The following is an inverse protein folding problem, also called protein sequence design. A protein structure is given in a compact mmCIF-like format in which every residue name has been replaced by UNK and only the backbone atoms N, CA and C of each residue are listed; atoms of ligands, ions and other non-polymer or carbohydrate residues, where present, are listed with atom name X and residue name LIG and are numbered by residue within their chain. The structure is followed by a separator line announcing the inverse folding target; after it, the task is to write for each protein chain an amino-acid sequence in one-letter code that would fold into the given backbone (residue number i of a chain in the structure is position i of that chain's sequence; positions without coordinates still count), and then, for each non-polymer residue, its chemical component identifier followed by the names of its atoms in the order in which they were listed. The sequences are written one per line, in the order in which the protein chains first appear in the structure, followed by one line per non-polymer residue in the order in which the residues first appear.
data_IF_608438225889
#
_entry.id   IF_608438225889
#
_cell.length_a   1.000
_cell.length_b   1.000
_cell.length_c   1.000
_cell.angle_alpha   90.00
_cell.angle_beta   90.00
_cell.angle_gamma   90.00
#
_symmetry.space_group_name_H-M   'P 1'
#
loop_
_entity.id
_entity.type
_entity.pdbx_description
1 polymer ?
#
# COMPACT_ATOMS: atom_id res chain seq x y z
N UNK A 1 -18.65 5.81 9.84
CA UNK A 1 -18.24 6.42 10.84
C UNK A 1 -16.93 7.54 10.68
N UNK A 2 -16.65 8.58 10.55
CA UNK A 2 -15.86 9.47 10.92
C UNK A 2 -14.64 8.56 11.59
N UNK A 3 -14.71 8.01 12.50
CA UNK A 3 -14.04 7.23 13.62
C UNK A 3 -13.07 6.44 12.65
N UNK A 4 -14.01 5.48 12.09
CA UNK A 4 -13.00 4.60 10.90
C UNK A 4 -12.30 5.16 10.59
N UNK A 5 -12.76 6.04 9.01
CA UNK A 5 -11.49 6.79 8.14
C UNK A 5 -10.37 7.37 8.82
N UNK A 6 -10.28 7.73 10.19
CA UNK A 6 -9.21 8.17 11.10
C UNK A 6 -8.96 6.94 11.11
N UNK A 7 -9.23 6.08 12.10
CA UNK A 7 -8.21 4.93 12.46
C UNK A 7 -7.80 4.24 11.08
N UNK A 8 -8.24 4.30 9.90
CA UNK A 8 -7.59 3.81 8.98
C UNK A 8 -6.42 4.44 7.85
N UNK A 9 -6.76 5.84 8.97
CA UNK A 9 -5.35 6.68 7.90
C UNK A 9 -4.25 6.24 8.90
N UNK A 10 -4.56 6.44 10.85
CA UNK A 10 -3.47 6.42 11.45
C UNK A 10 -2.77 5.06 11.44
N UNK A 11 -3.50 3.81 10.59
CA UNK A 11 -3.46 2.55 10.00
C UNK A 11 -2.64 2.91 8.77
N UNK A 12 -2.44 3.49 7.84
CA UNK A 12 -2.16 3.59 7.16
C UNK A 12 -0.71 4.29 6.69
N UNK A 13 -0.73 5.18 7.74
CA UNK A 13 -0.08 6.11 8.64
C UNK A 13 1.32 5.82 9.61
N UNK A 14 0.75 4.25 9.82
CA UNK A 14 1.19 3.94 11.00
C UNK A 14 2.56 3.23 10.84
N UNK A 15 3.63 3.36 11.43
CA UNK A 15 4.93 2.41 11.35
C UNK A 15 5.47 1.84 12.40
N UNK A 16 6.01 0.60 11.98
CA UNK A 16 6.77 -0.39 13.21
C UNK A 16 8.16 0.35 13.74
N UNK A 17 7.75 0.65 15.39
CA UNK A 17 8.96 0.80 15.79
C UNK A 17 9.46 -0.42 16.18
N UNK A 18 10.80 -0.56 15.52
CA UNK A 18 11.78 -1.27 16.36
C UNK A 18 12.55 -0.80 17.40
N UNK A 19 13.58 -1.58 18.02
CA UNK A 19 14.38 -1.31 19.34
C UNK A 19 15.37 -0.38 18.98
N UNK A 20 15.68 -0.14 17.84
CA UNK A 20 16.64 0.75 17.58
C UNK A 20 16.14 2.37 17.29
N UNK A 21 14.59 2.22 15.89
CA UNK A 21 14.35 3.54 16.36
C UNK A 21 13.73 4.10 17.89
N UNK A 22 13.52 3.19 18.58
CA UNK A 22 12.78 3.83 20.25
C UNK A 22 14.26 4.26 20.58
N UNK A 23 15.34 3.61 20.68
CA UNK A 23 16.73 3.89 21.52
C UNK A 23 16.96 5.54 21.07
N UNK A 24 16.74 5.80 19.69
CA UNK A 24 16.79 6.89 19.14
C UNK A 24 16.26 7.57 19.37
N UNK A 25 14.95 7.61 19.46
CA UNK A 25 13.72 8.80 19.95
C UNK A 25 13.61 9.02 21.21
N UNK A 26 13.95 7.57 22.03
CA UNK A 26 14.30 7.92 23.46
C UNK A 26 15.21 8.57 23.92
N UNK A 27 16.38 8.73 23.12
CA UNK A 27 17.64 9.54 23.50
C UNK A 27 17.32 10.87 22.66
N UNK A 28 16.71 11.51 22.32
CA UNK A 28 16.70 13.01 21.57
C UNK A 28 15.52 13.55 22.53
N UNK A 29 14.51 12.84 23.17
CA UNK A 29 13.78 12.84 24.31
C UNK A 29 14.70 13.46 25.39
N UNK A 30 15.49 12.13 25.95
CA UNK A 30 15.90 12.57 27.68
C UNK A 30 17.27 13.60 27.18
N UNK A 31 17.61 14.06 25.90
CA UNK A 31 18.27 14.75 26.01
C UNK A 31 17.77 16.39 25.54
N UNK A 32 16.68 16.34 25.81
CA UNK A 32 15.90 18.20 25.57
C UNK A 32 15.18 18.32 26.97
N UNK A 33 15.50 17.57 28.19
CA UNK A 33 15.31 17.19 29.36
C UNK A 33 13.72 17.16 29.76
N UNK A 34 13.87 17.14 30.84
CA UNK A 34 11.80 17.29 31.70
C UNK A 34 11.38 18.32 31.30
N UNK A 35 10.78 18.47 29.82
CA UNK A 35 10.09 19.82 29.91
C UNK A 35 8.50 19.24 29.75
N UNK A 36 7.17 19.51 29.96
CA UNK A 36 5.71 19.09 29.14
C UNK A 36 5.86 18.80 28.28
N UNK A 37 5.15 17.24 27.90
CA UNK A 37 4.75 16.58 26.74
C UNK A 37 4.57 17.31 26.18
N UNK A 38 3.93 18.37 26.25
CA UNK A 38 3.23 19.72 25.46
C UNK A 38 3.91 20.39 25.11
N UNK A 39 4.98 20.75 25.33
CA UNK A 39 6.37 21.71 24.95
C UNK A 39 7.40 20.79 23.69
N UNK A 40 7.34 19.12 24.11
CA UNK A 40 8.09 18.57 23.39
C UNK A 40 6.95 18.19 21.94
N UNK A 41 5.86 18.01 21.92
CA UNK A 41 4.87 17.68 20.72
C UNK A 41 4.80 18.88 20.13
N UNK A 42 5.44 20.13 20.84
CA UNK A 42 5.29 21.50 19.67
C UNK A 42 6.35 21.36 18.78
N UNK A 43 7.84 20.65 19.22
CA UNK A 43 8.83 21.16 18.58
C UNK A 43 8.94 20.31 17.33
N UNK A 44 9.34 20.88 16.15
CA UNK A 44 9.51 20.06 15.02
C UNK A 44 10.63 19.54 14.03
N UNK A 45 11.61 19.42 15.15
CA UNK A 45 12.21 18.09 14.47
C UNK A 45 13.18 16.70 15.15
N UNK A 46 12.85 15.67 15.20
CA UNK A 46 14.01 14.83 15.73
C UNK A 46 15.68 15.11 15.37
N UNK A 47 16.34 14.16 15.54
CA UNK A 47 18.08 14.48 15.05
C UNK A 47 17.88 13.81 13.10
N UNK A 48 18.91 14.09 13.35
CA UNK A 48 19.07 13.44 11.71
C UNK A 48 19.31 12.00 11.74
N UNK A 49 19.06 11.33 12.51
CA UNK A 49 19.99 10.38 12.97
C UNK A 49 18.27 9.40 13.03
N UNK A 50 17.32 10.01 13.93
CA UNK A 50 15.54 9.57 13.57
C UNK A 50 15.30 9.75 12.57
N UNK A 51 15.51 11.04 11.97
CA UNK A 51 14.87 11.42 10.66
C UNK A 51 15.50 10.47 9.81
N UNK A 52 16.57 9.96 9.43
CA UNK A 52 17.29 9.15 8.44
C UNK A 52 16.47 7.59 8.76
N UNK A 53 15.91 6.85 10.08
CA UNK A 53 15.42 5.46 10.24
C UNK A 53 14.25 6.02 10.07
N UNK A 54 13.60 7.13 10.66
CA UNK A 54 12.24 6.74 10.09
C UNK A 54 11.68 6.89 8.51
N UNK A 55 12.87 7.49 7.76
CA UNK A 55 12.71 7.73 6.41
C UNK A 55 13.40 6.07 5.36
N UNK A 56 14.31 5.76 6.40
CA UNK A 56 14.57 4.42 5.70
C UNK A 56 13.52 3.41 6.06
N UNK A 57 12.87 3.60 7.28
CA UNK A 57 11.72 2.86 7.36
C UNK A 57 10.07 2.90 6.75
N UNK A 58 10.38 4.25 5.38
CA UNK A 58 9.47 4.07 4.96
C UNK A 58 9.06 3.38 3.55
N UNK A 59 9.89 2.05 4.17
CA UNK A 59 9.59 0.80 3.08
C UNK A 59 8.19 0.58 3.29
N UNK A 60 7.07 0.33 2.46
CA UNK A 60 6.35 -0.06 2.31
C UNK A 60 6.00 -1.83 2.51
N UNK A 61 5.82 -1.81 3.39
CA UNK A 61 5.45 -3.29 3.92
C UNK A 61 4.54 -3.53 3.13
N UNK A 62 4.70 -5.07 2.37
CA UNK A 62 3.73 -5.44 1.87
C UNK A 62 3.77 -6.80 2.06
N UNK A 63 2.73 -7.38 1.96
CA UNK A 63 2.55 -9.23 2.37
C UNK A 63 1.79 -9.59 0.58
N UNK A 64 1.70 -10.89 0.03
CA UNK A 64 0.85 -11.28 -0.44
C UNK A 64 -0.68 -11.18 -0.99
N UNK A 65 -1.00 -10.72 0.93
CA UNK A 65 -2.19 -10.76 1.60
C UNK A 65 -2.73 -9.62 1.33
N UNK A 66 -1.90 -8.50 1.20
CA UNK A 66 -2.28 -7.01 0.50
C UNK A 66 -2.43 -6.64 -0.54
N UNK A 67 -2.35 -7.50 -1.59
CA UNK A 67 -2.31 -7.38 -2.70
C UNK A 67 -4.00 -8.04 -3.41
N UNK A 68 -4.33 -7.39 -4.44
CA UNK A 68 -6.04 -8.28 -5.23
C UNK A 68 -5.70 -9.71 -5.73
N UNK A 69 -6.50 -10.83 -5.27
CA UNK A 69 -6.44 -11.98 -5.66
C UNK A 69 -7.73 -11.89 -6.73
N UNK A 70 -8.35 -11.24 -7.07
CA UNK A 70 -9.42 -11.33 -8.33
C UNK A 70 -8.68 -10.49 -9.28
N UNK A 71 -8.57 -10.91 -10.43
CA UNK A 71 -8.48 -10.79 -11.24
C UNK A 71 -9.05 -9.37 -12.08
N UNK A 72 -10.09 -9.11 -11.54
CA UNK A 72 -10.82 -7.84 -12.06
C UNK A 72 -11.56 -6.89 -10.98
N UNK A 73 -11.99 -5.68 -10.79
CA UNK A 73 -12.82 -5.70 -9.33
C UNK A 73 -14.42 -5.33 -10.19
N UNK A 74 -14.66 -6.14 -10.85
CA UNK A 74 -16.39 -6.36 -11.77
C UNK A 74 -16.65 -7.49 -10.92
N UNK A 75 -15.53 -8.21 -10.52
CA UNK A 75 -16.11 -9.76 -9.67
C UNK A 75 -17.04 -8.75 -8.39
N UNK A 76 -16.01 -8.10 -7.96
CA UNK A 76 -16.91 -7.68 -6.22
C UNK A 76 -18.05 -6.33 -6.65
N UNK A 77 -18.42 -5.92 -8.12
CA UNK A 77 -19.25 -5.13 -8.64
C UNK A 77 -20.64 -5.65 -9.33
N UNK A 78 -20.00 -6.52 -9.67
CA UNK A 78 -21.36 -7.57 -9.89
C UNK A 78 -22.09 -8.66 -8.66
N UNK A 79 -23.36 -8.43 -7.78
CA UNK A 79 -23.92 -8.96 -7.53
C UNK A 79 -24.10 -10.40 -7.57
N UNK A 80 -23.02 -11.36 -7.88
CA UNK A 80 -23.11 -12.69 -8.04
C UNK A 80 -22.80 -13.57 -6.90
N UNK A 81 -23.14 -14.48 -7.04
CA UNK A 81 -23.44 -15.30 -5.72
C UNK A 81 -21.71 -16.09 -5.65
N UNK A 82 -21.02 -15.33 -6.17
CA UNK A 82 -19.28 -15.24 -5.91
C UNK A 82 -18.89 -15.50 -4.99
N UNK A 83 -18.44 -16.97 -4.16
CA UNK A 83 -17.74 -17.07 -2.90
C UNK A 83 -16.86 -17.53 -3.48
N UNK A 84 -15.96 -17.65 -4.27
CA UNK A 84 -14.66 -17.83 -4.28
C UNK A 84 -13.78 -17.08 -3.69
N UNK A 85 -12.40 -18.07 -3.05
CA UNK A 85 -11.35 -17.37 -1.98
C UNK A 85 -11.12 -15.88 -2.42
N UNK A 86 -10.68 -15.80 -3.77
CA UNK A 86 -9.95 -14.89 -4.47
C UNK A 86 -11.35 -13.26 -4.03
N UNK A 87 -12.31 -13.61 -4.47
CA UNK A 87 -13.75 -13.01 -3.80
C UNK A 87 -13.99 -12.58 -2.25
N UNK A 88 -13.61 -13.21 -1.38
CA UNK A 88 -13.56 -13.34 0.19
C UNK A 88 -12.33 -12.78 0.50
N UNK A 89 -11.54 -12.93 0.49
CA UNK A 89 -9.94 -12.28 0.27
C UNK A 89 -10.32 -10.32 0.02
N UNK A 90 -10.70 -10.21 -1.39
CA UNK A 90 -10.68 -9.06 -1.87
C UNK A 90 -11.61 -8.21 -0.98
N UNK A 91 -12.53 -8.92 -0.10
CA UNK A 91 -13.83 -8.33 0.53
C UNK A 91 -13.22 -7.70 2.02
N UNK A 92 -12.25 -8.80 2.42
CA UNK A 92 -11.78 -8.79 3.60
C UNK A 92 -10.39 -7.45 3.29
N UNK A 93 -9.88 -7.84 2.48
CA UNK A 93 -8.49 -7.18 2.04
C UNK A 93 -9.09 -5.23 2.24
N UNK A 94 -10.35 -5.48 1.74
CA UNK A 94 -11.09 -3.83 1.51
C UNK A 94 -11.75 -3.20 2.70
N UNK A 95 -11.96 -4.33 3.48
CA UNK A 95 -13.15 -4.26 4.09
C UNK A 95 -14.58 -3.58 3.92
N UNK A 96 -15.21 -4.51 2.69
CA UNK A 96 -16.22 -4.12 2.48
C UNK A 96 -17.24 -4.13 2.97
N UNK A 97 -18.57 -3.16 2.67
CA UNK A 97 -19.86 -2.85 3.35
C UNK A 97 -20.45 -3.49 2.47
N UNK A 98 -21.42 -4.44 3.08
CA UNK A 98 -22.91 -4.39 2.29
C UNK A 98 -23.39 -3.18 1.90
N UNK A 99 -23.22 -3.11 0.60
CA UNK A 99 -24.26 -2.13 -0.72
C UNK A 99 -22.97 -1.02 -0.66
N UNK A 100 -22.32 -1.22 -1.20
CA UNK A 100 -21.26 -0.01 -1.55
C UNK A 100 -21.32 -0.09 -3.22
N UNK A 101 -21.01 1.59 -3.21
CA UNK A 101 -20.74 1.80 -4.73
C UNK A 101 -19.54 1.65 -5.28
N UNK A 102 -19.40 1.86 -6.99
CA UNK A 102 -18.52 1.70 -7.58
C UNK A 102 -17.51 3.49 -6.82
N UNK A 103 -17.98 3.89 -6.75
CA UNK A 103 -17.47 5.14 -6.28
C UNK A 103 -16.48 4.80 -4.86
N UNK A 104 -17.23 4.47 -4.13
CA UNK A 104 -16.64 3.21 -2.48
C UNK A 104 -15.60 2.67 -3.01
N UNK A 105 -15.76 1.59 -3.78
CA UNK A 105 -14.40 0.25 -4.48
C UNK A 105 -13.28 1.59 -4.56
N UNK A 106 -13.66 2.14 -5.95
CA UNK A 106 -12.29 3.22 -5.73
C UNK A 106 -11.77 3.80 -4.82
N UNK A 107 -12.95 4.45 -3.98
CA UNK A 107 -12.02 4.96 -3.01
C UNK A 107 -10.98 4.19 -2.33
N UNK A 108 -11.67 3.04 -1.80
CA UNK A 108 -11.02 1.73 -1.15
C UNK A 108 -9.85 1.31 -1.72
N UNK A 109 -10.05 1.51 -2.99
CA UNK A 109 -8.56 0.97 -3.78
C UNK A 109 -7.65 1.80 -3.77
N UNK A 110 -7.96 3.12 -3.97
CA UNK A 110 -6.93 4.14 -3.65
C UNK A 110 -6.01 4.54 -2.75
N UNK A 111 -6.71 3.72 -1.41
CA UNK A 111 -6.29 3.80 0.12
C UNK A 111 -5.49 2.36 -0.02
N UNK A 112 -5.10 1.77 -0.48
CA UNK A 112 -5.16 -0.08 -1.04
C UNK A 112 -3.48 0.25 -0.81
N UNK A 113 -2.81 -1.14 0.01
CA UNK A 113 -1.24 -1.13 -0.02
C UNK A 113 -0.85 -1.09 -1.37
N UNK A 114 -1.16 -2.04 -2.22
CA UNK A 114 -1.13 -2.43 -3.65
C UNK A 114 -0.82 -0.78 -4.25
N UNK A 115 -1.81 0.02 -4.19
CA UNK A 115 -2.24 0.76 -4.71
C UNK A 115 -1.29 2.07 -4.24
N UNK A 116 -0.81 1.81 -3.16
CA UNK A 116 0.08 3.16 -3.10
C UNK A 116 1.49 2.66 -2.96
N UNK A 117 1.61 1.39 -3.07
CA UNK A 117 2.76 0.15 -3.61
C UNK A 117 3.40 1.11 -4.79
N UNK A 118 2.21 0.57 -5.86
CA UNK A 118 2.63 1.53 -7.29
C UNK A 118 2.93 3.35 -7.22
N UNK A 119 2.61 3.58 -6.64
CA UNK A 119 2.71 5.11 -6.31
C UNK A 119 4.08 5.25 -6.20
N UNK A 120 4.50 4.54 -5.20
CA UNK A 120 5.84 5.06 -4.86
C UNK A 120 7.00 4.24 -5.86
N UNK A 121 6.54 3.50 -6.76
CA UNK A 121 7.44 2.62 -7.61
C UNK A 121 7.80 3.33 -9.00
N UNK A 122 6.70 3.70 -9.41
CA UNK A 122 6.01 4.68 -10.77
C UNK A 122 6.30 6.15 -10.67
N UNK A 123 7.34 6.73 -10.43
CA UNK A 123 7.43 8.04 -10.91
C UNK A 123 7.03 8.59 -11.95
N UNK A 124 7.40 8.11 -13.36
CA UNK A 124 6.76 8.31 -15.06
C UNK A 124 6.48 6.93 -15.02
N UNK A 125 7.42 6.25 -15.76
CA UNK A 125 6.87 4.82 -16.25
C UNK A 125 7.26 3.75 -15.77
N UNK A 126 7.31 2.64 -15.47
CA UNK A 126 7.87 1.19 -15.67
C UNK A 126 6.98 0.07 -16.59
N UNK A 127 7.94 -0.62 -16.40
CA UNK A 127 7.25 -2.39 -17.47
C UNK A 127 7.02 -3.06 -16.35
N UNK A 128 6.22 -3.83 -17.33
CA UNK A 128 5.75 -4.78 -16.18
C UNK A 128 6.66 -5.96 -15.74
N UNK A 129 7.61 -6.16 -16.45
CA UNK A 129 8.71 -7.26 -16.36
C UNK A 129 9.53 -6.60 -14.85
N UNK A 130 10.13 -5.06 -15.34
CA UNK A 130 10.84 -4.65 -14.35
C UNK A 130 10.14 -4.57 -12.81
N UNK A 131 8.70 -4.14 -13.16
CA UNK A 131 7.66 -4.07 -11.67
C UNK A 131 7.47 -5.33 -10.88
N UNK A 132 7.62 -6.59 -12.17
CA UNK A 132 7.37 -8.09 -11.15
C UNK A 132 8.68 -8.16 -10.30
N UNK A 133 10.06 -7.52 -10.72
CA UNK A 133 10.65 -7.57 -10.30
C UNK A 133 10.93 -6.96 -8.64
N UNK A 134 10.50 -5.50 -8.99
CA UNK A 134 10.44 -4.54 -8.02
C UNK A 134 9.64 -5.12 -6.71
N UNK A 135 8.18 -5.64 -6.93
CA UNK A 135 7.52 -6.24 -6.52
C UNK A 135 7.73 -7.73 -5.58
N UNK A 136 8.68 -8.48 -6.03
CA UNK A 136 8.93 -9.50 -5.99
C UNK A 136 10.51 -9.21 -4.87
N UNK A 137 11.11 -8.20 -4.66
CA UNK A 137 11.88 -8.10 -3.58
C UNK A 137 11.33 -7.11 -2.53
N UNK A 138 10.03 -6.18 -2.92
CA UNK A 138 9.60 -5.69 -1.79
C UNK A 138 8.63 -6.65 -0.90
N UNK A 139 8.15 -7.68 -1.43
CA UNK A 139 6.87 -8.61 -0.70
C UNK A 139 8.06 -9.16 0.38
N UNK A 140 7.51 -8.66 1.92
CA UNK A 140 8.07 -9.45 2.79
C UNK A 140 7.88 -10.57 3.70
N UNK A 141 6.88 -11.64 2.95
CA UNK A 141 6.38 -13.32 3.23
C UNK A 141 7.31 -13.71 3.36
N UNK A 142 7.17 -14.60 4.19
CA UNK A 142 8.46 -15.86 4.65
C UNK A 142 7.74 -17.13 4.92
N UNK A 143 7.67 -18.41 3.99
CA UNK A 143 8.56 -18.47 2.84
C UNK A 143 8.24 -17.09 1.69
N UNK A 144 9.46 -16.86 0.58
CA UNK A 144 9.14 -15.81 0.01
C UNK A 144 8.24 -16.65 -1.05
N UNK A 145 6.74 -15.69 -1.71
CA UNK A 145 6.39 -16.16 -3.03
C UNK A 145 7.05 -16.94 -4.27
N UNK A 146 5.92 -17.93 -4.64
CA UNK A 146 6.70 -18.28 -6.01
C UNK A 146 6.58 -16.37 -7.31
N UNK A 147 7.70 -16.76 -7.96
CA UNK A 147 7.71 -15.61 -8.85
C UNK A 147 6.08 -15.46 -9.99
N UNK A 148 6.00 -16.89 -10.06
CA UNK A 148 4.73 -16.79 -10.71
C UNK A 148 2.82 -15.78 -10.24
N UNK A 149 3.23 -16.26 -9.16
CA UNK A 149 2.11 -15.85 -8.22
C UNK A 149 2.69 -14.17 -7.87
N UNK A 150 3.48 -13.67 -7.96
CA UNK A 150 3.62 -12.20 -7.93
C UNK A 150 3.68 -11.66 -9.13
N UNK A 151 3.69 -12.62 -10.02
CA UNK A 151 3.58 -12.03 -11.59
C UNK A 151 1.91 -11.97 -12.28
N UNK A 152 1.06 -12.91 -11.49
CA UNK A 152 -0.17 -12.86 -11.21
C UNK A 152 -0.95 -11.65 -10.17
N UNK A 153 -0.42 -11.43 -8.75
CA UNK A 153 -1.38 -10.74 -7.87
C UNK A 153 -0.44 -9.39 -8.96
N UNK A 154 0.52 -8.71 -9.68
CA UNK A 154 1.09 -7.69 -10.14
C UNK A 154 0.00 -7.49 -11.50
N UNK A 155 -0.69 -8.23 -12.46
CA UNK A 155 -1.60 -8.41 -13.26
C UNK A 155 -2.91 -7.90 -12.92
N UNK A 156 -3.10 -8.45 -11.67
CA UNK A 156 -4.64 -8.45 -11.03
C UNK A 156 -4.21 -6.90 -10.58
N UNK A 157 -2.98 -6.66 -9.86
CA UNK A 157 -3.16 -4.81 -9.73
C UNK A 157 -3.21 -3.80 -11.27
N UNK A 158 -2.21 -4.28 -11.96
CA UNK A 158 -2.63 -3.60 -12.94
C UNK A 158 -4.53 -3.62 -14.06
N UNK A 159 -4.96 -4.40 -13.48
CA UNK A 159 -6.13 -4.74 -14.23
C UNK A 159 -7.38 -3.93 -13.23
N UNK A 160 -7.25 -4.08 -11.88
CA UNK A 160 -7.41 -2.85 -10.85
C UNK A 160 -7.20 -1.15 -11.12
N UNK A 161 -6.18 -0.97 -11.43
CA UNK A 161 -5.49 0.34 -12.07
C UNK A 161 -6.45 0.77 -13.15
N UNK A 162 -6.52 -0.16 -14.01
CA UNK A 162 -7.54 0.26 -15.58
C UNK A 162 -8.54 0.94 -15.57
N UNK A 163 -9.31 -0.43 -14.46
CA UNK A 163 -10.92 -0.02 -13.78
C UNK A 163 -10.96 1.20 -13.39
N UNK A 164 -10.42 1.70 -12.05
CA UNK A 164 -10.79 2.36 -10.62
C UNK A 164 -9.48 3.41 -11.02
N UNK A 165 -8.12 3.19 -11.58
CA UNK A 165 -7.34 4.08 -11.49
C UNK A 165 -6.57 4.83 -12.36
N UNK A 166 -7.79 4.75 -13.32
CA UNK A 166 -7.31 5.41 -14.79
C UNK A 166 -7.21 6.92 -14.88
N UNK A 167 -7.53 7.55 -13.34
CA UNK A 167 -7.33 9.32 -13.45
C UNK A 167 -5.83 9.64 -12.81
N UNK A 168 -5.58 8.53 -12.96
CA UNK A 168 -3.67 8.53 -12.17
C UNK A 168 -2.73 7.87 -12.86
N UNK A 169 -2.81 6.64 -13.52
CA UNK A 169 -2.14 5.84 -14.28
C UNK A 169 -2.89 5.79 -15.45
N UNK A 170 -2.02 6.10 -16.58
CA UNK A 170 -2.22 5.04 -17.40
C UNK A 170 -1.48 3.54 -18.28
N UNK A 171 -2.25 2.55 -18.64
CA UNK A 171 -1.95 0.84 -18.64
C UNK A 171 -2.04 1.19 -20.40
N UNK A 172 -1.20 0.79 -20.81
CA UNK A 172 -1.09 0.65 -22.67
C UNK A 172 0.17 -0.54 -22.87
N UNK A 173 0.72 -1.29 -24.08
CA UNK A 173 0.96 -2.06 -24.53
C UNK A 173 1.96 -1.77 -25.39
N UNK A 174 2.65 -1.04 -25.41
CA UNK A 174 3.78 -0.46 -26.58
C UNK A 174 4.66 -1.72 -27.27
N UNK A 175 3.70 -2.24 -28.49
CA UNK A 175 4.75 -3.54 -29.29
C UNK A 175 4.57 -4.52 -28.70
N UNK A 176 5.04 -4.90 -27.20
CA UNK A 176 4.47 -6.55 -26.81
C UNK A 176 5.11 -6.50 -25.40
N UNK A 177 5.56 -5.41 -24.26
CA UNK A 177 5.89 -5.53 -23.31
C UNK A 177 4.56 -4.50 -22.90
N UNK A 178 4.01 -5.34 -21.92
CA UNK A 178 2.99 -4.13 -21.06
C UNK A 178 3.49 -2.91 -19.87
N UNK A 179 3.57 -1.87 -20.13
CA UNK A 179 3.69 -1.08 -19.32
C UNK A 179 2.53 0.06 -18.56
N UNK A 180 2.80 0.35 -17.32
CA UNK A 180 2.60 1.53 -16.73
C UNK A 180 3.09 3.07 -16.25
N UNK A 181 2.28 4.31 -16.81
CA UNK A 181 2.84 5.23 -16.59
C UNK A 181 1.92 6.43 -16.04
N UNK A 182 2.24 7.31 -14.96
CA UNK A 182 1.80 8.76 -14.75
C UNK A 182 1.26 9.23 -15.58
N UNK A 183 0.40 9.61 -15.27
CA UNK A 183 -0.61 10.66 -15.81
C UNK A 183 -0.39 11.90 -15.81
#
# INVERSE_FOLDING_TARGET
DDLSKWFDKIILASREIDQDLFENIKTDVEAEGIEPIQSILNKKSFSTKTMSLISEKNEINLYTHDLFWTSTPRRLLENTKDYSEDVLHDVELLKLKTNFSERDLKNYFFNSAGFEWLKSVVPDEKYFGDLSSILYDTLKDDPAPFRKEVKSLLANLFKWTEILGNDYFEIDQPKHSQRIKRI
#
